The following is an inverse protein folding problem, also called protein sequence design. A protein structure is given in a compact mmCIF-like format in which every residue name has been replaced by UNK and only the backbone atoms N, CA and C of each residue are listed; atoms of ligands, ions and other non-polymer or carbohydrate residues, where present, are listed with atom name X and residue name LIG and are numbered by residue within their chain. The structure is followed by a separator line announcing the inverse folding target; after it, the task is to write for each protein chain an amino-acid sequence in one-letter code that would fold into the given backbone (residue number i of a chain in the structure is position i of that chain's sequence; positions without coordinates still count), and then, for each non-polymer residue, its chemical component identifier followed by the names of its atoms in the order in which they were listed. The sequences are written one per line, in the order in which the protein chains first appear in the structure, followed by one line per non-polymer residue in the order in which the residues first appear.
data_IF_887863535047
#
_entry.id   IF_887863535047
#
_cell.length_a   1.000
_cell.length_b   1.000
_cell.length_c   1.000
_cell.angle_alpha   90.00
_cell.angle_beta   90.00
_cell.angle_gamma   90.00
#
_symmetry.space_group_name_H-M   'P 1'
#
loop_
_entity.id
_entity.type
_entity.pdbx_description
1 polymer ?
#
# COMPACT_ATOMS: atom_id res chain seq x y z
N UNK A 1 -31.75 -22.01 36.76
CA UNK A 1 -31.96 -22.85 35.26
C UNK A 1 -30.77 -21.67 35.02
N UNK A 2 -29.62 -22.14 33.92
CA UNK A 2 -29.26 -20.80 33.35
C UNK A 2 -29.71 -20.60 32.35
N UNK A 3 -29.36 -19.26 32.02
CA UNK A 3 -30.64 -18.52 30.85
C UNK A 3 -30.05 -19.35 29.35
N UNK A 4 -31.08 -19.48 28.56
CA UNK A 4 -30.58 -19.83 27.55
C UNK A 4 -29.84 -19.05 26.72
N UNK A 5 -28.54 -19.61 26.40
CA UNK A 5 -27.48 -18.51 25.80
C UNK A 5 -28.30 -18.30 24.07
N UNK A 6 -28.33 -17.13 23.99
CA UNK A 6 -28.36 -16.66 22.81
C UNK A 6 -27.59 -16.79 21.49
N UNK A 7 -28.18 -18.64 20.96
CA UNK A 7 -27.64 -18.95 20.05
C UNK A 7 -27.75 -17.91 18.54
N UNK A 8 -26.97 -18.01 17.57
CA UNK A 8 -26.35 -17.31 16.40
C UNK A 8 -26.92 -18.38 15.42
N UNK A 9 -28.25 -18.12 14.60
CA UNK A 9 -29.06 -18.79 13.68
C UNK A 9 -28.22 -18.18 12.32
N UNK A 10 -27.08 -19.08 12.08
CA UNK A 10 -26.45 -18.62 10.83
C UNK A 10 -25.89 -19.97 10.08
N UNK A 11 -25.92 -19.98 8.61
CA UNK A 11 -25.40 -20.94 8.07
C UNK A 11 -24.42 -21.49 8.03
N UNK A 12 -24.05 -22.66 8.00
CA UNK A 12 -22.47 -23.01 8.06
C UNK A 12 -21.38 -22.79 7.18
N UNK A 13 -22.18 -23.14 5.92
CA UNK A 13 -21.23 -23.06 4.96
C UNK A 13 -20.15 -21.02 4.72
N UNK A 14 -21.47 -20.32 5.49
CA UNK A 14 -20.67 -19.06 5.90
C UNK A 14 -20.12 -19.03 6.33
N UNK A 15 -19.83 -19.31 7.71
CA UNK A 15 -18.99 -19.47 8.71
C UNK A 15 -17.39 -20.37 7.68
N UNK A 16 -17.11 -21.16 7.45
CA UNK A 16 -16.48 -21.84 6.63
C UNK A 16 -15.81 -20.78 5.60
N UNK A 17 -16.84 -20.12 4.69
CA UNK A 17 -16.52 -19.25 3.90
C UNK A 17 -15.42 -17.97 4.40
N UNK A 18 -16.65 -17.19 5.49
CA UNK A 18 -15.61 -16.54 6.12
C UNK A 18 -14.32 -16.33 7.00
N UNK A 19 -14.11 -17.76 7.35
CA UNK A 19 -12.81 -18.14 8.08
C UNK A 19 -11.81 -18.67 6.62
N UNK A 20 -12.15 -19.22 5.67
CA UNK A 20 -11.08 -19.16 4.46
C UNK A 20 -10.83 -18.43 3.87
N UNK A 21 -11.38 -17.10 3.93
CA UNK A 21 -11.39 -16.13 2.86
C UNK A 21 -10.49 -15.08 3.68
N UNK A 22 -10.90 -14.99 5.20
CA UNK A 22 -10.06 -14.05 6.22
C UNK A 22 -8.79 -14.91 6.16
N UNK A 23 -8.40 -15.72 5.43
CA UNK A 23 -7.43 -16.61 5.54
C UNK A 23 -6.72 -17.22 6.56
N UNK A 24 -8.05 -17.84 7.57
CA UNK A 24 -7.47 -18.03 9.11
C UNK A 24 -7.68 -20.29 8.97
N UNK A 25 -6.66 -20.55 9.50
CA UNK A 25 -7.05 -22.07 9.70
C UNK A 25 -8.04 -22.16 10.90
N UNK A 26 -8.46 -23.43 11.08
CA UNK A 26 -9.35 -23.72 12.08
C UNK A 26 -8.73 -23.86 13.27
N UNK A 27 -7.70 -24.21 14.00
CA UNK A 27 -7.06 -23.80 15.13
C UNK A 27 -7.16 -22.62 15.40
N UNK A 28 -6.46 -21.74 14.58
CA UNK A 28 -5.78 -20.40 14.51
C UNK A 28 -6.95 -19.70 15.12
N UNK A 29 -8.42 -19.86 14.38
CA UNK A 29 -9.44 -19.15 14.42
C UNK A 29 -10.35 -19.20 15.55
N UNK A 30 -10.40 -20.88 16.20
CA UNK A 30 -10.64 -21.62 17.44
C UNK A 30 -10.64 -20.49 18.61
N UNK A 31 -9.03 -20.71 18.22
CA UNK A 31 -7.95 -20.13 19.34
C UNK A 31 -8.55 -18.85 19.93
N UNK A 32 -8.88 -18.00 18.83
CA UNK A 32 -9.24 -15.82 18.54
C UNK A 32 -9.90 -16.22 19.44
N UNK A 33 -10.96 -16.74 19.48
CA UNK A 33 -12.01 -16.62 19.81
C UNK A 33 -12.86 -17.54 20.71
N UNK A 34 -11.15 -17.76 21.47
CA UNK A 34 -11.67 -18.60 23.24
C UNK A 34 -12.42 -20.13 22.91
N UNK A 35 -12.12 -21.04 21.90
CA UNK A 35 -13.48 -22.03 21.91
C UNK A 35 -12.26 -22.99 21.23
N UNK A 36 -12.95 -24.45 21.54
CA UNK A 36 -11.71 -25.81 20.69
C UNK A 36 -11.96 -25.78 19.49
N UNK A 37 -10.74 -26.02 19.13
CA UNK A 37 -11.32 -26.54 17.46
C UNK A 37 -12.43 -27.60 16.83
N UNK A 38 -12.33 -28.41 17.92
CA UNK A 38 -13.70 -29.45 17.62
C UNK A 38 -14.70 -28.59 18.13
N UNK A 39 -15.14 -27.65 18.42
CA UNK A 39 -16.39 -26.73 18.57
C UNK A 39 -16.69 -26.37 17.22
N UNK A 40 -15.59 -25.38 16.85
CA UNK A 40 -15.89 -24.34 15.29
C UNK A 40 -16.02 -25.63 14.08
N UNK A 41 -15.33 -26.47 14.25
CA UNK A 41 -15.89 -27.50 13.27
C UNK A 41 -17.19 -28.13 13.69
N UNK A 42 -17.36 -28.36 14.52
CA UNK A 42 -18.95 -29.06 15.03
C UNK A 42 -20.37 -27.53 14.16
N UNK A 43 -19.66 -26.63 14.35
CA UNK A 43 -20.63 -25.37 14.08
C UNK A 43 -20.72 -24.96 12.43
N UNK A 44 -19.06 -25.10 12.26
CA UNK A 44 -19.21 -25.42 10.59
C UNK A 44 -19.94 -26.47 9.46
N UNK A 45 -20.12 -27.82 10.32
CA UNK A 45 -20.75 -28.93 10.34
C UNK A 45 -22.09 -28.77 9.91
N UNK A 46 -22.33 -27.35 11.27
CA UNK A 46 -23.85 -27.78 11.55
C UNK A 46 -24.71 -28.45 12.65
N UNK A 47 -24.01 -29.75 13.21
CA UNK A 47 -23.68 -30.15 14.45
C UNK A 47 -23.84 -29.45 15.56
N UNK A 48 -23.77 -28.15 15.68
CA UNK A 48 -23.15 -26.79 17.01
C UNK A 48 -23.57 -26.01 16.38
N UNK A 49 -23.96 -25.08 17.68
CA UNK A 49 -24.53 -22.97 17.38
C UNK A 49 -23.22 -22.55 17.85
N UNK A 50 -22.65 -21.47 17.68
CA UNK A 50 -22.17 -20.04 18.27
C UNK A 50 -22.73 -19.58 19.34
N UNK A 51 -22.91 -18.98 19.88
CA UNK A 51 -23.68 -17.88 20.68
C UNK A 51 -23.42 -16.55 20.03
N UNK A 52 -24.42 -15.54 20.15
CA UNK A 52 -23.95 -14.51 19.70
C UNK A 52 -23.09 -13.72 20.00
N UNK A 53 -22.35 -14.07 21.35
CA UNK A 53 -20.87 -13.20 21.62
C UNK A 53 -20.16 -13.91 20.79
N UNK A 54 -19.77 -15.77 20.80
CA UNK A 54 -18.72 -15.66 19.99
C UNK A 54 -18.76 -15.17 18.23
N UNK A 55 -20.18 -15.36 17.72
CA UNK A 55 -20.25 -15.04 16.51
C UNK A 55 -19.70 -13.64 16.27
N UNK A 56 -19.41 -12.11 17.18
CA UNK A 56 -19.30 -11.32 17.38
C UNK A 56 -17.79 -11.33 17.23
N UNK A 57 -17.45 -12.43 17.86
CA UNK A 57 -15.81 -12.87 18.50
C UNK A 57 -15.33 -12.78 16.96
N UNK A 58 -15.94 -13.77 16.15
CA UNK A 58 -15.57 -13.60 14.82
C UNK A 58 -15.54 -12.94 13.94
N UNK A 59 -16.46 -12.29 13.88
CA UNK A 59 -16.62 -10.91 13.28
C UNK A 59 -15.61 -9.98 13.72
N UNK A 60 -15.13 -9.65 14.65
CA UNK A 60 -13.89 -9.39 15.00
C UNK A 60 -12.38 -9.96 14.78
N UNK A 61 -12.65 -10.87 14.65
CA UNK A 61 -11.41 -11.87 14.43
C UNK A 61 -11.45 -11.85 12.47
N UNK A 62 -12.50 -12.01 11.95
CA UNK A 62 -12.48 -12.19 10.50
C UNK A 62 -12.59 -10.97 9.65
N UNK A 63 -13.02 -9.68 10.31
CA UNK A 63 -13.14 -8.56 10.10
C UNK A 63 -14.44 -8.30 9.19
N UNK A 64 -15.20 -8.74 9.90
CA UNK A 64 -16.47 -8.80 8.44
C UNK A 64 -18.03 -8.45 9.69
N UNK A 65 -18.47 -7.44 9.31
CA UNK A 65 -19.91 -6.95 10.22
C UNK A 65 -20.38 -8.18 10.08
N UNK A 66 -21.02 -8.02 11.51
CA UNK A 66 -22.00 -9.39 12.34
C UNK A 66 -22.98 -9.03 11.31
N UNK A 67 -23.50 -8.52 10.71
CA UNK A 67 -24.66 -8.57 9.26
C UNK A 67 -23.97 -9.80 8.26
N UNK A 68 -22.67 -9.95 7.89
CA UNK A 68 -22.04 -10.30 6.99
C UNK A 68 -22.66 -11.94 7.06
N UNK A 69 -22.75 -12.49 8.54
CA UNK A 69 -22.80 -14.27 9.05
C UNK A 69 -24.22 -14.34 8.48
N UNK A 70 -25.42 -13.46 8.18
CA UNK A 70 -26.86 -13.84 8.18
C UNK A 70 -26.91 -13.48 6.41
N UNK A 71 -26.01 -13.60 5.66
CA UNK A 71 -26.17 -13.30 4.20
C UNK A 71 -26.38 -14.92 3.73
N UNK A 72 -28.14 -15.42 3.21
CA UNK A 72 -28.46 -16.62 2.79
C UNK A 72 -27.32 -17.23 2.11
N UNK A 73 -26.17 -16.81 1.35
CA UNK A 73 -25.23 -17.35 0.49
C UNK A 73 -24.20 -17.09 0.43
N UNK A 74 -22.83 -17.84 0.43
CA UNK A 74 -21.35 -17.23 0.14
C UNK A 74 -21.30 -16.29 -1.08
N UNK A 75 -21.01 -14.95 -0.36
CA UNK A 75 -20.36 -13.93 -1.92
C UNK A 75 -19.24 -15.12 -2.73
N UNK A 76 -19.02 -14.27 -3.90
CA UNK A 76 -18.19 -14.64 -4.48
C UNK A 76 -16.55 -14.76 -4.29
N UNK A 77 -15.67 -15.19 -3.76
CA UNK A 77 -14.62 -14.84 -3.08
C UNK A 77 -13.73 -13.74 -4.12
N UNK A 78 -13.20 -12.64 -4.13
CA UNK A 78 -12.76 -11.33 -4.71
C UNK A 78 -11.23 -11.31 -4.80
N UNK A 79 -10.79 -12.02 -3.71
CA UNK A 79 -8.95 -12.13 -4.03
C UNK A 79 -8.97 -13.61 -4.76
N UNK A 80 -7.86 -13.57 -5.66
CA UNK A 80 -7.28 -14.12 -6.26
C UNK A 80 -5.80 -14.37 -5.73
N UNK A 81 -5.32 -15.43 -4.77
CA UNK A 81 -4.15 -15.59 -4.13
C UNK A 81 -3.15 -15.81 -4.95
N UNK A 82 -3.40 -15.99 -6.39
CA UNK A 82 -2.22 -16.01 -7.42
C UNK A 82 -1.67 -14.17 -7.43
N UNK A 83 -2.04 -13.26 -7.66
CA UNK A 83 -1.92 -11.90 -7.97
C UNK A 83 -1.09 -11.53 -6.75
N UNK A 84 -1.11 -12.24 -5.45
CA UNK A 84 -0.22 -11.72 -4.12
C UNK A 84 0.65 -12.46 -3.61
N UNK A 85 0.69 -13.69 -4.56
CA UNK A 85 1.64 -14.38 -4.07
C UNK A 85 3.74 -14.17 -4.02
N UNK A 86 3.25 -12.67 -3.95
CA UNK A 86 4.58 -11.74 -4.72
C UNK A 86 5.33 -11.48 -3.69
N UNK A 87 4.74 -11.49 -1.87
CA UNK A 87 5.33 -10.57 -1.10
C UNK A 87 6.06 -11.59 -0.17
N UNK A 88 6.09 -12.97 -0.04
CA UNK A 88 6.96 -13.76 1.15
C UNK A 88 7.86 -14.75 0.78
N UNK A 89 9.07 -14.83 1.36
CA UNK A 89 10.53 -15.83 0.57
C UNK A 89 10.20 -16.94 1.36
N UNK A 90 8.95 -17.03 1.74
CA UNK A 90 8.77 -18.31 2.88
C UNK A 90 7.61 -18.93 2.37
N UNK A 91 7.88 -20.66 2.22
CA UNK A 91 7.71 -21.97 1.79
C UNK A 91 6.13 -21.91 2.38
N UNK A 92 5.62 -21.41 2.88
CA UNK A 92 4.16 -21.20 2.45
C UNK A 92 3.54 -20.01 2.20
N UNK A 93 2.58 -20.04 0.82
CA UNK A 93 2.21 -19.66 -0.27
C UNK A 93 1.20 -19.02 0.24
N UNK A 94 0.32 -18.76 1.43
CA UNK A 94 -0.91 -18.39 1.81
C UNK A 94 -1.16 -16.89 2.21
N UNK A 95 -1.31 -16.26 1.90
CA UNK A 95 -1.55 -14.77 1.94
C UNK A 95 -1.99 -14.52 3.91
N UNK A 96 -1.14 -13.74 4.06
CA UNK A 96 -1.76 -14.06 5.65
C UNK A 96 -3.06 -13.02 5.88
N UNK A 97 -3.62 -13.48 7.27
CA UNK A 97 -5.45 -12.33 7.35
C UNK A 97 -5.11 -10.89 7.63
N UNK A 98 -3.48 -10.88 7.70
CA UNK A 98 -3.73 -9.37 7.53
C UNK A 98 -3.64 -8.88 6.25
N UNK A 99 -2.64 -9.17 5.76
CA UNK A 99 -2.58 -9.19 4.56
C UNK A 99 -4.23 -9.06 3.75
N UNK A 100 -4.75 -10.18 3.35
CA UNK A 100 -5.93 -10.14 3.04
C UNK A 100 -6.99 -9.60 3.80
N UNK A 101 -7.06 -9.07 4.73
CA UNK A 101 -7.56 -7.50 5.14
C UNK A 101 -7.14 -6.02 4.60
N UNK A 102 -5.96 -5.72 4.60
CA UNK A 102 -5.52 -4.58 3.90
C UNK A 102 -6.18 -4.66 2.26
N UNK A 103 -6.07 -6.07 1.41
CA UNK A 103 -6.51 -5.85 -0.03
C UNK A 103 -7.83 -6.21 0.03
N UNK A 104 -8.60 -6.31 1.10
CA UNK A 104 -9.90 -6.27 0.98
C UNK A 104 -10.45 -4.91 1.22
N UNK A 105 -9.59 -4.16 2.08
CA UNK A 105 -10.34 -3.79 2.49
C UNK A 105 -9.86 -2.06 1.69
N UNK A 106 -8.70 -2.53 0.62
CA UNK A 106 -8.47 -1.60 -0.49
C UNK A 106 -9.63 -1.91 -1.73
N UNK A 107 -9.99 -3.06 -1.92
CA UNK A 107 -11.00 -3.29 -2.81
C UNK A 107 -12.82 -2.83 -2.65
N UNK A 108 -12.90 -2.58 -1.17
CA UNK A 108 -14.35 -2.33 -0.35
C UNK A 108 -13.85 -0.50 -1.05
N UNK A 109 -12.93 0.09 -0.66
CA UNK A 109 -12.78 1.65 -0.91
C UNK A 109 -13.03 1.72 -2.16
N UNK A 110 -12.70 0.93 -3.38
CA UNK A 110 -12.67 1.09 -4.46
C UNK A 110 -13.80 0.91 -5.10
N UNK A 111 -14.81 0.36 -4.36
CA UNK A 111 -16.48 0.15 -4.71
C UNK A 111 -17.26 1.22 -4.33
N UNK A 112 -16.58 1.74 -3.56
CA UNK A 112 -17.02 3.37 -2.52
C UNK A 112 -16.74 4.21 -3.35
N UNK A 113 -15.89 4.58 -3.78
CA UNK A 113 -15.18 5.40 -4.43
C UNK A 113 -16.28 5.31 -6.00
N UNK A 114 -15.97 4.83 -6.99
CA UNK A 114 -17.06 3.90 -8.09
C UNK A 114 -18.74 4.31 -7.48
N UNK A 115 -19.13 4.27 -6.34
CA UNK A 115 -20.74 4.58 -6.19
C UNK A 115 -20.50 6.13 -6.17
N UNK A 116 -19.63 6.32 -5.48
CA UNK A 116 -19.28 8.01 -5.24
C UNK A 116 -19.56 8.49 -6.37
N UNK A 117 -18.31 8.20 -7.38
CA UNK A 117 -18.09 8.66 -8.67
C UNK A 117 -19.57 9.11 -9.51
N UNK A 118 -19.96 7.70 -9.32
CA UNK A 118 -21.90 7.61 -9.58
C UNK A 118 -22.83 8.12 -9.29
N UNK A 119 -23.02 8.33 -7.57
CA UNK A 119 -24.24 9.59 -7.06
C UNK A 119 -23.53 10.78 -7.43
N UNK A 120 -22.29 10.89 -7.47
CA UNK A 120 -21.85 12.43 -7.90
C UNK A 120 -21.74 12.99 -9.95
N UNK A 121 -22.52 12.02 -10.99
CA UNK A 121 -22.38 12.11 -11.82
C UNK A 121 -20.64 12.83 -12.59
N UNK A 122 -19.83 12.33 -11.82
CA UNK A 122 -18.60 12.62 -12.04
C UNK A 122 -17.76 11.38 -12.32
N UNK A 123 -17.39 11.35 -14.52
CA UNK A 123 -16.27 10.65 -14.33
C UNK A 123 -15.05 10.39 -13.81
N UNK A 124 -14.51 9.63 -13.34
CA UNK A 124 -13.28 9.59 -12.91
C UNK A 124 -12.03 9.56 -13.71
N UNK A 125 -11.08 10.31 -13.55
CA UNK A 125 -9.69 10.48 -14.23
C UNK A 125 -9.20 8.70 -14.60
N UNK A 126 -8.89 8.19 -15.96
CA UNK A 126 -9.31 6.86 -16.29
C UNK A 126 -7.34 6.55 -16.49
N UNK A 127 -7.07 5.67 -15.57
CA UNK A 127 -5.34 5.49 -15.82
C UNK A 127 -5.59 4.59 -16.87
N UNK A 128 -4.37 4.99 -17.81
CA UNK A 128 -4.67 4.17 -19.04
C UNK A 128 -2.73 4.08 -20.00
N UNK A 129 -2.53 4.84 -18.91
CA UNK A 129 -0.88 3.83 -19.28
C UNK A 129 -0.37 2.93 -19.42
N UNK A 130 0.33 1.98 -20.74
CA UNK A 130 0.88 0.64 -20.81
C UNK A 130 2.39 0.49 -20.97
N UNK A 131 3.15 -0.33 -20.56
CA UNK A 131 4.06 -0.63 -20.97
C UNK A 131 3.96 -2.54 -20.98
N UNK A 132 5.70 -2.80 -21.40
CA UNK A 132 6.21 -4.05 -21.65
C UNK A 132 7.27 -4.07 -21.20
N UNK A 133 7.63 -5.75 -21.34
CA UNK A 133 9.29 -5.94 -20.62
C UNK A 133 10.40 -5.70 -21.51
N UNK A 134 10.17 -5.71 -23.06
CA UNK A 134 10.59 -5.40 -24.05
C UNK A 134 11.30 -4.11 -24.16
N UNK A 135 10.68 -3.11 -23.54
CA UNK A 135 10.55 -2.14 -23.66
C UNK A 135 11.79 -1.45 -22.85
N UNK A 136 12.84 -0.51 -23.20
CA UNK A 136 14.00 0.29 -22.98
C UNK A 136 13.40 0.67 -21.20
N UNK A 137 14.26 0.27 -20.05
CA UNK A 137 14.00 1.02 -19.26
C UNK A 137 13.82 2.14 -18.85
N UNK A 138 14.96 3.16 -19.83
CA UNK A 138 15.18 4.94 -19.87
C UNK A 138 13.76 5.42 -20.73
N UNK A 139 13.08 4.78 -21.66
CA UNK A 139 12.48 5.20 -21.97
C UNK A 139 10.79 4.96 -21.08
N UNK A 140 10.81 3.70 -20.69
CA UNK A 140 9.45 3.58 -19.33
C UNK A 140 9.45 4.82 -18.00
N UNK A 141 10.92 4.85 -17.67
CA UNK A 141 11.17 5.92 -16.74
C UNK A 141 10.89 6.87 -17.13
N UNK A 142 11.29 7.77 -18.02
CA UNK A 142 10.91 9.41 -18.84
C UNK A 142 9.23 9.53 -18.92
N UNK A 143 8.89 7.99 -19.23
CA UNK A 143 7.17 8.37 -19.69
C UNK A 143 6.54 8.18 -18.00
N UNK A 144 6.77 7.28 -17.06
CA UNK A 144 6.56 7.33 -15.90
C UNK A 144 6.43 9.16 -15.33
N UNK A 145 7.86 9.61 -15.85
CA UNK A 145 7.90 11.39 -15.38
C UNK A 145 6.85 12.42 -16.27
N UNK A 146 6.40 11.99 -17.39
CA UNK A 146 5.99 12.86 -18.46
C UNK A 146 4.77 12.68 -18.11
N UNK A 147 4.36 11.44 -17.99
CA UNK A 147 2.83 10.90 -17.19
C UNK A 147 2.29 11.55 -16.08
N UNK A 148 3.36 11.67 -14.70
CA UNK A 148 3.46 12.03 -13.49
C UNK A 148 3.54 14.04 -13.36
N UNK A 149 3.90 14.82 -14.80
CA UNK A 149 4.45 15.81 -15.04
C UNK A 149 5.30 16.25 -14.17
N UNK A 150 7.02 15.04 -13.72
CA UNK A 150 7.03 15.36 -13.00
C UNK A 150 8.84 16.09 -13.71
N UNK A 151 9.56 17.26 -13.58
CA UNK A 151 10.52 17.16 -14.18
C UNK A 151 11.76 17.05 -13.23
N UNK A 152 12.95 16.80 -13.30
CA UNK A 152 14.01 16.79 -12.45
C UNK A 152 14.37 17.97 -11.27
N UNK A 153 14.04 19.18 -12.07
CA UNK A 153 14.56 20.26 -11.28
C UNK A 153 13.17 20.42 -10.43
N UNK A 154 12.44 20.13 -10.88
CA UNK A 154 10.45 20.00 -9.44
C UNK A 154 11.30 19.35 -8.41
N UNK A 155 11.83 17.59 -8.74
CA UNK A 155 12.27 16.94 -7.86
C UNK A 155 13.64 17.62 -6.84
N UNK A 156 14.31 17.55 -7.50
CA UNK A 156 15.53 18.41 -6.67
C UNK A 156 15.36 19.55 -5.68
N UNK A 157 14.02 19.88 -5.27
CA UNK A 157 13.86 21.26 -4.71
C UNK A 157 12.85 20.54 -3.59
N UNK A 158 13.08 19.55 -3.51
CA UNK A 158 12.15 18.99 -2.56
C UNK A 158 12.99 18.67 -0.98
N UNK A 159 12.66 19.25 -0.17
CA UNK A 159 13.41 19.50 1.05
C UNK A 159 13.33 18.08 2.29
N UNK A 160 12.42 17.81 2.67
CA UNK A 160 12.44 16.26 3.36
C UNK A 160 11.45 15.64 2.78
N UNK A 161 11.75 14.12 3.41
CA UNK A 161 11.17 12.78 2.77
C UNK A 161 10.07 12.80 2.59
N UNK A 162 9.32 13.29 3.90
CA UNK A 162 7.71 13.70 3.91
C UNK A 162 7.32 14.18 2.48
N UNK A 163 8.06 15.75 1.93
CA UNK A 163 7.02 16.34 1.21
C UNK A 163 7.75 15.45 0.12
N UNK A 164 8.61 14.52 -0.34
CA UNK A 164 8.79 13.87 -1.35
C UNK A 164 7.10 12.77 -1.39
N UNK A 165 7.07 12.12 -0.08
CA UNK A 165 6.36 11.19 -0.09
C UNK A 165 5.00 11.71 -0.49
N UNK A 166 4.40 13.08 -0.06
CA UNK A 166 3.50 13.18 -0.40
C UNK A 166 3.36 14.13 -1.94
N UNK A 167 4.55 14.50 -2.05
CA UNK A 167 4.64 15.34 -3.30
C UNK A 167 4.83 13.86 -4.77
N UNK A 168 4.88 12.57 -4.76
CA UNK A 168 4.65 11.55 -5.83
C UNK A 168 3.64 11.13 -5.18
N UNK A 169 2.73 10.99 -4.52
CA UNK A 169 1.61 9.98 -4.13
C UNK A 169 0.65 11.02 -4.85
N UNK A 170 1.06 12.25 -4.90
CA UNK A 170 -0.30 13.62 -5.11
C UNK A 170 -0.69 13.21 -6.58
N UNK A 171 1.12 13.36 -7.05
CA UNK A 171 1.17 13.14 -8.58
C UNK A 171 0.69 12.29 -9.20
N UNK A 172 0.63 10.83 -8.64
CA UNK A 172 0.23 9.62 -8.76
C UNK A 172 -1.43 9.45 -8.54
N UNK A 173 -1.82 9.80 -7.57
CA UNK A 173 -3.40 10.03 -7.75
C UNK A 173 -4.02 11.02 -8.62
N UNK A 174 -3.56 12.05 -8.74
CA UNK A 174 -3.84 13.11 -10.06
C UNK A 174 -4.00 12.19 -11.40
N UNK A 175 -3.28 11.38 -11.58
CA UNK A 175 -3.65 10.17 -12.89
C UNK A 175 -4.94 9.09 -13.02
N UNK A 176 -5.62 9.01 -11.53
CA UNK A 176 -7.23 8.28 -11.36
C UNK A 176 -6.58 7.11 -10.99
N UNK A 177 -5.36 7.27 -10.05
CA UNK A 177 -5.25 5.79 -9.05
C UNK A 177 -5.27 6.23 -7.69
N UNK A 178 -6.34 5.22 -6.83
CA UNK A 178 -6.11 5.36 -5.29
C UNK A 178 -4.98 4.90 -4.92
N UNK A 179 -4.15 5.46 -4.11
CA UNK A 179 -3.23 5.46 -3.36
C UNK A 179 -3.48 5.23 -1.72
N UNK A 180 -3.29 3.97 -1.53
CA UNK A 180 -3.85 3.61 0.09
C UNK A 180 -2.41 3.62 0.93
N UNK A 181 -2.62 3.50 2.29
CA UNK A 181 -1.27 3.09 3.11
C UNK A 181 -2.09 2.38 4.36
N UNK A 182 -1.05 1.26 4.20
CA UNK A 182 -1.15 0.44 5.23
C UNK A 182 -0.41 -0.41 6.40
N UNK A 183 -0.74 -0.55 7.84
CA UNK A 183 0.17 -0.87 8.50
C UNK A 183 0.75 -2.31 8.84
N UNK A 184 1.41 -2.88 7.77
CA UNK A 184 1.61 -4.70 7.98
C UNK A 184 2.92 -4.77 8.28
N UNK A 185 3.46 -6.30 8.64
CA UNK A 185 4.73 -6.61 8.85
C UNK A 185 5.55 -6.07 7.51
N UNK A 186 6.90 -5.55 7.24
CA UNK A 186 7.40 -5.46 6.38
C UNK A 186 8.22 -7.11 5.66
N UNK A 187 8.26 -7.70 6.15
CA UNK A 187 8.39 -9.24 5.95
C UNK A 187 7.52 -9.89 5.10
N UNK A 188 6.46 -9.20 4.88
CA UNK A 188 4.72 -9.66 4.37
C UNK A 188 4.36 -8.55 3.44
N UNK A 189 4.90 -7.19 3.39
CA UNK A 189 4.03 -6.61 2.30
C UNK A 189 5.33 -5.42 2.44
N UNK A 190 5.60 -4.86 1.33
CA UNK A 190 6.44 -3.32 0.61
C UNK A 190 5.22 -2.56 0.61
N UNK A 191 4.43 -2.81 -0.80
CA UNK A 191 3.18 -2.56 -1.35
C UNK A 191 2.72 -3.41 -1.97
N UNK A 192 1.68 -3.06 -2.69
CA UNK A 192 0.51 -4.34 -3.83
C UNK A 192 0.13 -2.86 -4.67
N UNK A 193 -0.02 -3.37 -5.97
CA UNK A 193 -1.22 -2.86 -7.01
C UNK A 193 -2.18 -4.17 -7.25
N UNK A 194 -3.19 -3.45 -7.61
CA UNK A 194 -4.48 -3.98 -8.41
C UNK A 194 -4.84 -3.55 -9.27
N UNK A 195 -4.51 -3.78 -10.44
CA UNK A 195 -5.36 -3.32 -12.00
C UNK A 195 -6.77 -3.78 -11.88
N UNK A 196 -7.59 -2.81 -11.89
CA UNK A 196 -9.10 -2.65 -12.10
C UNK A 196 -9.59 -1.37 -12.29
N UNK A 197 -9.80 -1.07 -13.85
CA UNK A 197 -10.31 -0.39 -14.21
C UNK A 197 -11.95 0.55 -13.77
N UNK A 198 -12.42 2.04 -13.87
CA UNK A 198 -11.28 3.00 -13.86
C UNK A 198 -10.56 3.35 -13.09
N UNK A 199 -10.03 3.11 -11.70
CA UNK A 199 -9.92 2.93 -10.44
C UNK A 199 -8.73 1.98 -9.93
N UNK A 200 -7.28 2.21 -10.40
CA UNK A 200 -6.71 1.08 -10.30
C UNK A 200 -6.05 1.60 -8.73
N UNK A 201 -5.56 0.65 -8.12
CA UNK A 201 -5.32 0.56 -6.43
C UNK A 201 -4.10 0.25 -6.43
N UNK A 202 -2.83 1.63 -5.41
CA UNK A 202 -1.62 0.93 -4.98
C UNK A 202 -1.82 0.88 -3.58
N UNK A 203 -1.24 0.38 -3.43
CA UNK A 203 -0.88 0.42 -1.28
C UNK A 203 0.45 0.35 -1.20
N UNK A 204 0.71 0.82 0.18
CA UNK A 204 2.01 0.95 0.69
C UNK A 204 2.05 0.99 1.71
N UNK A 205 3.22 0.09 2.47
CA UNK A 205 3.85 0.18 4.16
C UNK A 205 3.99 0.93 4.78
N UNK A 206 3.08 2.00 6.03
CA UNK A 206 3.73 2.91 6.76
C UNK A 206 4.57 2.23 7.48
N UNK A 207 5.03 1.11 7.66
CA UNK A 207 6.48 1.31 8.44
C UNK A 207 7.47 0.96 7.54
N UNK A 208 7.46 1.52 6.46
CA UNK A 208 8.85 1.54 5.35
C UNK A 208 8.97 3.02 5.94
N UNK A 209 10.08 3.46 5.18
CA UNK A 209 11.25 4.89 5.49
C UNK A 209 9.71 5.66 4.09
N UNK A 210 9.79 6.98 4.57
CA UNK A 210 9.10 8.06 3.79
C UNK A 210 9.53 7.65 1.90
N UNK A 211 11.13 7.53 1.79
CA UNK A 211 11.51 7.39 0.87
C UNK A 211 11.48 5.94 0.21
N UNK A 212 11.34 5.03 1.10
CA UNK A 212 11.03 3.48 0.75
C UNK A 212 9.69 2.84 -0.02
N UNK A 213 8.51 3.76 0.90
CA UNK A 213 7.74 4.00 0.34
C UNK A 213 7.42 5.15 -1.10
N UNK A 214 8.06 6.02 -1.40
CA UNK A 214 8.50 6.68 -2.53
C UNK A 214 8.81 5.38 -3.78
N UNK A 215 9.56 4.77 -3.78
CA UNK A 215 10.17 3.85 -4.49
C UNK A 215 9.27 2.78 -4.53
N UNK A 216 8.37 2.37 -3.68
CA UNK A 216 7.91 1.47 -3.82
C UNK A 216 6.48 1.89 -4.76
N UNK A 217 5.99 3.13 -4.28
CA UNK A 217 4.46 3.54 -5.28
C UNK A 217 4.85 3.31 -6.64
N UNK A 218 6.22 4.07 -6.90
CA UNK A 218 6.66 4.17 -8.39
C UNK A 218 7.14 2.58 -8.92
N UNK A 219 7.03 1.72 -8.11
CA UNK A 219 7.58 0.24 -8.28
C UNK A 219 5.72 -0.20 -8.73
N UNK A 220 5.17 0.23 -7.70
CA UNK A 220 3.54 -0.34 -8.23
C UNK A 220 2.88 0.02 -8.91
N UNK A 221 3.26 1.84 -9.18
CA UNK A 221 2.83 1.69 -10.68
C UNK A 221 2.83 1.62 -11.64
N UNK A 222 4.57 0.88 -12.04
CA UNK A 222 4.68 -0.07 -13.12
C UNK A 222 4.27 -0.90 -13.40
N UNK A 223 3.90 -1.57 -12.25
CA UNK A 223 3.17 -3.53 -12.27
C UNK A 223 1.73 -2.90 -13.20
N UNK A 224 0.85 -1.40 -12.18
CA UNK A 224 -0.02 -1.18 -13.18
C UNK A 224 -0.08 -1.10 -14.65
N UNK A 225 0.77 -0.69 -15.47
CA UNK A 225 1.07 -0.18 -16.62
C UNK A 225 1.47 -1.67 -17.47
N UNK A 226 2.27 -2.47 -16.72
CA UNK A 226 2.35 -3.84 -17.24
C UNK A 226 1.12 -4.45 -17.68
N UNK A 227 0.18 -4.12 -16.42
CA UNK A 227 -1.32 -4.96 -15.95
C UNK A 227 -1.00 -6.37 -15.89
N UNK A 228 -0.04 -6.62 -15.01
CA UNK A 228 0.65 -7.63 -14.44
C UNK A 228 0.02 -8.66 -13.32
N UNK A 229 -1.06 -8.22 -13.00
CA UNK A 229 -2.21 -8.35 -11.47
C UNK A 229 -2.86 -10.21 -12.15
N UNK A 230 -2.04 -10.66 -12.94
CA UNK A 230 -2.15 -12.24 -13.25
C UNK A 230 -1.86 -12.94 -14.36
N UNK A 231 -0.89 -12.37 -14.13
CA UNK A 231 0.23 -13.42 -15.42
C UNK A 231 1.87 -13.87 -15.28
N UNK A 232 1.64 -14.84 -14.28
CA UNK A 232 2.60 -15.68 -13.23
C UNK A 232 3.57 -16.84 -13.42
N UNK A 233 2.78 -17.83 -14.64
CA UNK A 233 4.00 -19.05 -14.26
C UNK A 233 5.08 -18.99 -15.06
N UNK A 234 5.78 -18.09 -15.77
CA UNK A 234 6.81 -18.19 -16.54
C UNK A 234 7.62 -16.87 -16.58
N UNK A 235 7.25 -15.69 -16.03
CA UNK A 235 8.52 -14.49 -16.31
C UNK A 235 8.16 -13.41 -15.14
N UNK A 236 7.50 -14.37 -13.51
CA UNK A 236 7.48 -12.99 -12.57
C UNK A 236 9.03 -12.31 -12.23
N UNK A 237 9.87 -13.55 -12.11
CA UNK A 237 11.19 -12.85 -11.66
C UNK A 237 11.68 -11.61 -13.14
N UNK A 238 11.20 -11.25 -13.91
CA UNK A 238 11.81 -10.77 -14.80
C UNK A 238 11.13 -9.65 -15.24
N UNK A 239 9.63 -9.91 -14.14
CA UNK A 239 8.42 -8.27 -14.24
C UNK A 239 9.34 -7.49 -12.96
N UNK A 240 9.60 -8.28 -11.73
CA UNK A 240 9.84 -7.58 -10.56
C UNK A 240 11.79 -6.87 -10.98
N UNK A 241 12.33 -7.29 -11.14
CA UNK A 241 13.58 -6.55 -12.21
C UNK A 241 13.28 -5.61 -12.71
N UNK A 242 12.47 -5.72 -13.91
CA UNK A 242 12.18 -4.36 -14.34
C UNK A 242 11.21 -3.34 -14.07
N UNK A 243 10.52 -3.85 -13.01
CA UNK A 243 9.79 -2.48 -12.36
C UNK A 243 10.56 -2.03 -11.16
N UNK A 244 11.68 -3.37 -10.43
CA UNK A 244 12.70 -2.11 -10.16
C UNK A 244 13.58 -1.22 -10.82
N UNK A 245 13.71 -1.46 -12.12
CA UNK A 245 14.64 -1.16 -12.88
C UNK A 245 14.40 -0.02 -13.39
N UNK A 246 12.64 0.61 -13.65
CA UNK A 246 11.98 1.66 -13.91
C UNK A 246 11.84 2.55 -12.63
N UNK A 247 11.33 1.80 -11.62
CA UNK A 247 11.15 2.78 -10.43
C UNK A 247 12.78 3.51 -10.58
N UNK A 248 14.14 3.20 -10.25
CA UNK A 248 15.02 3.31 -9.52
C UNK A 248 15.48 4.17 -11.26
N UNK A 249 14.91 4.15 -12.59
CA UNK A 249 15.41 5.01 -13.37
C UNK A 249 14.56 6.51 -13.27
N UNK A 250 13.29 5.66 -12.92
CA UNK A 250 12.13 7.32 -12.69
C UNK A 250 13.05 8.33 -11.32
N UNK A 251 13.22 7.58 -10.34
CA UNK A 251 13.37 8.41 -9.00
C UNK A 251 14.87 9.14 -9.32
N UNK A 252 16.09 8.23 -9.99
CA UNK A 252 17.27 8.48 -10.19
C UNK A 252 17.78 8.42 -11.72
N UNK A 253 17.30 9.35 -12.62
CA UNK A 253 17.36 9.22 -14.05
C UNK A 253 18.65 9.15 -14.40
N UNK A 254 19.07 7.89 -15.17
CA UNK A 254 20.86 7.52 -16.03
C UNK A 254 21.43 9.30 -15.87
N UNK A 255 20.63 9.78 -17.08
CA UNK A 255 20.91 11.66 -17.65
C UNK A 255 21.49 12.40 -16.89
N UNK A 256 20.89 12.56 -16.02
CA UNK A 256 21.19 13.24 -14.26
C UNK A 256 22.16 12.67 -13.72
N UNK A 257 22.07 11.50 -13.57
CA UNK A 257 22.86 10.61 -12.19
C UNK A 257 24.82 10.92 -12.72
N UNK A 258 24.50 10.32 -14.15
CA UNK A 258 25.99 10.27 -14.93
C UNK A 258 26.30 12.02 -15.45
N UNK A 259 25.78 13.03 -15.20
CA UNK A 259 26.40 14.70 -15.01
C UNK A 259 26.79 14.70 -14.16
N UNK A 260 26.39 14.25 -12.84
CA UNK A 260 26.57 14.61 -11.53
C UNK A 260 27.86 14.80 -11.14
N UNK A 261 28.76 16.05 -10.79
CA UNK A 261 30.14 16.11 -10.71
C UNK A 261 30.90 14.83 -9.94
N UNK A 262 30.33 14.59 -9.02
CA UNK A 262 30.84 13.75 -7.99
C UNK A 262 30.66 12.20 -8.83
N UNK A 263 30.14 11.96 -9.74
CA UNK A 263 30.07 10.78 -10.61
C UNK A 263 30.89 11.07 -11.91
N UNK A 264 30.99 11.94 -12.90
CA UNK A 264 32.05 12.36 -13.39
C UNK A 264 33.54 12.21 -13.27
N UNK A 265 33.90 13.26 -12.53
CA UNK A 265 34.74 13.19 -12.05
C UNK A 265 35.34 12.25 -11.06
N UNK A 266 35.15 11.00 -10.66
CA UNK A 266 35.42 9.90 -10.37
C UNK A 266 36.38 9.15 -10.22
N UNK A 267 37.45 9.12 -9.41
CA UNK A 267 38.70 8.78 -8.92
C UNK A 267 38.77 7.43 -8.20
N UNK A 268 37.20 6.88 -7.29
CA UNK A 268 37.13 5.99 -6.29
C UNK A 268 37.35 4.88 -6.56
N UNK A 269 37.75 4.45 -7.99
CA UNK A 269 37.46 3.16 -7.80
C UNK A 269 36.41 2.15 -7.62
N UNK A 270 35.10 3.03 -7.97
CA UNK A 270 34.20 2.20 -7.49
C UNK A 270 33.85 2.10 -6.46
N UNK A 271 34.10 2.46 -5.35
CA UNK A 271 34.32 2.77 -3.99
C UNK A 271 33.47 3.93 -3.24
N UNK A 272 32.34 3.81 -2.87
CA UNK A 272 31.58 5.15 -2.32
C UNK A 272 31.63 5.68 -0.99
N UNK A 273 31.92 6.61 -0.89
CA UNK A 273 31.76 7.27 0.69
C UNK A 273 30.50 7.52 1.33
N UNK A 274 30.03 7.50 2.47
CA UNK A 274 28.67 7.88 2.58
C UNK A 274 27.75 9.14 2.72
N UNK A 275 29.48 10.24 2.43
CA UNK A 275 29.08 12.00 2.62
C UNK A 275 28.28 11.56 1.42
N UNK A 276 29.46 11.05 0.04
CA UNK A 276 29.28 11.14 -1.41
C UNK A 276 27.67 10.32 -1.39
N UNK A 277 27.13 9.67 -1.27
CA UNK A 277 25.64 8.69 -1.75
C UNK A 277 24.98 9.50 -1.02
N UNK A 278 24.97 9.94 0.62
CA UNK A 278 24.06 10.83 1.15
C UNK A 278 23.64 12.71 0.46
N UNK A 279 25.25 12.74 -0.46
CA UNK A 279 24.85 14.01 -0.91
C UNK A 279 23.79 13.92 -2.26
N UNK A 280 23.79 12.71 -2.83
CA UNK A 280 23.23 12.39 -4.45
C UNK A 280 21.61 11.86 -3.65
N UNK A 281 22.08 11.22 -2.64
CA UNK A 281 20.91 10.76 -1.97
C UNK A 281 19.64 11.83 -2.19
N UNK A 282 20.14 12.87 -0.95
CA UNK A 282 19.42 14.24 -0.64
C UNK A 282 18.87 15.17 -2.09
N UNK A 283 19.74 15.45 -2.84
CA UNK A 283 19.01 15.42 -3.95
C UNK A 283 18.32 15.38 -4.95
N UNK A 284 18.21 14.02 -5.15
CA UNK A 284 17.40 13.05 -5.45
C UNK A 284 16.17 12.76 -4.45
N UNK A 285 15.86 12.89 -3.44
CA UNK A 285 15.28 12.65 -2.39
C UNK A 285 14.65 11.41 -2.55
N UNK A 286 15.73 10.50 -2.43
CA UNK A 286 15.53 8.72 -2.64
C UNK A 286 16.51 8.35 -1.49
N UNK A 287 16.43 7.49 -1.17
CA UNK A 287 17.11 6.70 -0.13
C UNK A 287 18.67 6.53 -0.72
N UNK A 288 20.32 6.35 0.26
CA UNK A 288 21.33 6.06 -0.04
C UNK A 288 21.10 4.59 -0.54
N UNK A 289 20.09 3.55 -0.47
CA UNK A 289 20.06 2.50 -0.86
C UNK A 289 19.88 2.42 -2.15
N UNK A 290 18.73 3.12 -2.87
CA UNK A 290 18.62 3.34 -4.35
C UNK A 290 19.74 3.91 -4.88
N UNK A 291 20.06 4.83 -4.61
CA UNK A 291 21.46 5.62 -5.06
C UNK A 291 22.44 4.26 -5.40
N UNK A 292 22.67 3.83 -4.38
CA UNK A 292 24.05 3.03 -4.25
C UNK A 292 23.61 2.03 -5.74
N UNK A 293 22.23 1.82 -5.39
CA UNK A 293 22.02 0.39 -6.20
C UNK A 293 21.72 0.97 -7.85
N UNK A 294 21.49 1.83 -7.91
CA UNK A 294 21.84 2.54 -9.52
C UNK A 294 22.70 2.83 -9.76
N UNK A 295 23.99 3.54 -9.07
CA UNK A 295 25.19 3.59 -9.07
C UNK A 295 25.49 1.36 -9.61
N UNK A 296 25.15 1.15 -9.26
CA UNK A 296 25.73 -0.73 -9.39
C UNK A 296 25.13 -0.63 -10.66
N UNK A 297 23.73 -0.62 -11.06
CA UNK A 297 22.95 -0.78 -12.23
C UNK A 297 23.83 -0.05 -13.33
N UNK A 298 24.58 1.08 -13.27
CA UNK A 298 25.54 1.87 -14.21
C UNK A 298 26.73 1.50 -14.48
N UNK A 299 26.71 0.61 -13.75
CA UNK A 299 28.36 -0.14 -13.39
C UNK A 299 29.59 0.87 -12.61
N UNK A 300 28.66 1.52 -11.86
CA UNK A 300 29.46 2.92 -11.26
C UNK A 300 29.87 2.19 -9.79
N UNK A 301 29.69 1.06 -9.20
CA UNK A 301 29.82 0.10 -8.23
C UNK A 301 30.33 -0.93 -8.66
N UNK A 302 30.50 -1.89 -7.55
CA UNK A 302 30.62 -3.01 -7.70
C UNK A 302 29.26 -4.26 -6.63
N UNK A 303 29.23 -5.46 -7.22
CA UNK A 303 28.02 -5.99 -6.45
C UNK A 303 28.85 -6.41 -5.23
N UNK A 304 29.81 -6.40 -4.93
CA UNK A 304 30.19 -6.85 -3.72
C UNK A 304 30.64 -5.16 -2.34
N UNK A 305 30.96 -4.11 -3.06
CA UNK A 305 30.83 -3.37 -2.23
C UNK A 305 29.12 -2.76 -2.17
N UNK A 306 28.53 -3.06 -2.98
CA UNK A 306 26.67 -2.88 -2.65
C UNK A 306 26.84 -3.81 -1.49
N UNK A 307 26.57 -5.04 -1.77
CA UNK A 307 26.49 -6.15 0.04
C UNK A 307 27.03 -5.50 0.48
N UNK A 308 27.97 -4.94 1.03
CA UNK A 308 29.07 -4.42 2.14
C UNK A 308 27.80 -3.45 2.81
N UNK A 309 28.11 -2.41 2.03
CA UNK A 309 27.21 -1.36 2.47
C UNK A 309 25.58 -1.24 2.94
N UNK A 310 24.98 -1.95 2.03
CA UNK A 310 23.69 -2.64 2.25
C UNK A 310 23.51 -3.03 3.73
N UNK A 311 24.23 -3.97 3.92
CA UNK A 311 24.50 -4.97 5.39
C UNK A 311 25.02 -4.34 5.94
N UNK A 312 25.45 -3.03 6.12
CA UNK A 312 26.09 -2.36 7.40
C UNK A 312 24.80 -1.23 7.72
N UNK A 313 23.99 -0.88 6.83
CA UNK A 313 22.80 0.35 7.31
C UNK A 313 22.08 -0.63 7.74
N UNK A 314 21.35 -2.29 6.89
CA UNK A 314 20.51 -3.38 7.44
C UNK A 314 21.23 -3.14 8.96
N UNK A 315 21.93 -3.59 9.49
CA UNK A 315 22.41 -3.59 10.49
C UNK A 315 22.11 -2.67 11.77
N UNK A 316 23.32 -1.18 11.34
CA UNK A 316 22.56 -0.01 11.93
C UNK A 316 21.07 0.53 12.29
N UNK A 317 20.25 -0.05 11.48
CA UNK A 317 18.76 0.49 11.31
C UNK A 317 17.90 -0.25 12.53
N UNK A 318 18.40 -1.80 12.51
CA UNK A 318 17.95 -2.65 13.23
C UNK A 318 18.54 -2.27 14.78
N UNK A 319 19.42 -1.85 14.84
CA UNK A 319 19.92 -1.28 16.21
C UNK A 319 19.18 0.16 16.88
N UNK A 320 19.04 0.90 15.87
CA UNK A 320 18.64 1.62 16.18
C UNK A 320 17.17 1.41 16.68
N UNK A 321 16.07 0.72 15.82
CA UNK A 321 14.82 0.50 16.27
C UNK A 321 14.97 -0.06 17.30
N UNK A 322 15.74 -0.87 17.79
CA UNK A 322 15.38 -2.00 18.87
C UNK A 322 15.73 -1.01 20.54
N UNK A 323 16.58 0.08 19.74
CA UNK A 323 16.36 1.21 20.85
C UNK A 323 15.43 2.24 20.71
N UNK A 324 15.01 2.37 20.02
CA UNK A 324 13.36 3.35 19.87
C UNK A 324 12.21 2.60 20.07
N UNK A 325 11.98 1.75 20.69
CA UNK A 325 10.52 1.17 20.81
C UNK A 325 9.92 2.02 21.74
N UNK A 326 10.10 3.16 22.62
CA UNK A 326 9.65 3.99 23.35
C UNK A 326 8.98 5.25 22.97
N UNK A 327 9.11 6.34 21.83
CA UNK A 327 8.99 7.48 21.52
C UNK A 327 8.57 7.19 20.36
N UNK A 328 7.11 6.90 20.31
CA UNK A 328 6.08 7.30 18.78
C UNK A 328 4.99 8.44 19.74
N UNK A 329 5.25 9.78 18.95
CA UNK A 329 4.21 10.66 19.16
C UNK A 329 2.89 10.35 18.90
N UNK A 330 2.07 10.85 19.48
CA UNK A 330 0.46 10.91 19.29
C UNK A 330 0.51 11.58 17.33
N UNK A 331 0.35 10.47 16.61
CA UNK A 331 -0.59 11.21 15.39
C UNK A 331 -1.92 11.48 15.52
N UNK A 332 -2.27 12.43 15.30
CA UNK A 332 -3.84 12.94 15.50
C UNK A 332 -4.62 12.43 14.34
N UNK A 333 -6.19 11.59 14.74
CA UNK A 333 -6.63 10.81 14.17
C UNK A 333 -6.82 11.30 12.72
N UNK A 334 -7.01 12.44 12.52
CA UNK A 334 -7.55 13.36 11.22
C UNK A 334 -6.52 13.10 9.95
N UNK A 335 -4.98 13.26 10.90
CA UNK A 335 -3.61 13.61 9.89
C UNK A 335 -4.11 12.08 9.54
N UNK A 336 -3.87 10.94 10.75
CA UNK A 336 -3.79 9.72 10.49
C UNK A 336 -4.80 8.85 9.22
N UNK A 337 -6.54 9.68 9.41
CA UNK A 337 -7.52 9.39 8.43
C UNK A 337 -6.70 9.19 6.73
N UNK A 338 -6.08 10.92 6.66
CA UNK A 338 -5.62 11.38 5.17
C UNK A 338 -4.62 10.66 4.95
N UNK A 339 -3.54 10.28 5.82
CA UNK A 339 -2.33 9.47 5.50
C UNK A 339 -2.69 8.17 4.66
N UNK A 340 -3.45 7.28 5.44
CA UNK A 340 -4.28 6.16 5.37
C UNK A 340 -4.96 5.86 3.85
N UNK A 341 -5.62 7.32 3.90
CA UNK A 341 -6.76 6.79 2.52
C UNK A 341 -6.91 7.46 1.37
N UNK A 342 -5.86 8.60 1.55
CA UNK A 342 -4.83 9.18 0.66
C UNK A 342 -5.85 10.35 0.31
N UNK A 343 -5.42 11.33 -0.74
CA UNK A 343 -6.25 12.65 -0.78
C UNK A 343 -7.57 12.68 -1.66
N UNK A 344 -7.66 11.91 -2.64
CA UNK A 344 -8.33 11.66 -3.88
C UNK A 344 -9.75 11.03 -3.21
N UNK A 345 -9.18 9.82 -2.41
CA UNK A 345 -10.53 9.45 -2.06
C UNK A 345 -11.14 10.08 -0.63
N UNK A 346 -10.24 10.69 -0.20
CA UNK A 346 -10.53 11.72 0.94
C UNK A 346 -11.46 12.79 0.17
N UNK A 347 -11.08 13.49 -0.53
CA UNK A 347 -11.53 14.93 -1.28
C UNK A 347 -13.25 14.45 -1.77
N UNK A 348 -12.73 12.96 -2.17
CA UNK A 348 -14.24 12.03 -3.05
C UNK A 348 -15.68 12.22 -2.01
N UNK A 349 -14.98 11.45 -0.72
CA UNK A 349 -16.13 11.59 0.60
C UNK A 349 -16.34 13.06 0.73
N UNK A 350 -15.34 13.83 1.11
CA UNK A 350 -15.95 14.81 1.56
C UNK A 350 -17.16 15.49 0.37
N UNK A 351 -16.47 15.20 -0.81
CA UNK A 351 -17.58 16.46 -1.58
C UNK A 351 -18.83 15.49 -2.06
N UNK A 352 -19.10 13.97 -1.80
CA UNK A 352 -20.10 13.09 -1.43
C UNK A 352 -20.92 13.83 -0.56
N UNK A 353 -20.20 14.01 0.53
CA UNK A 353 -21.15 14.65 1.98
C UNK A 353 -21.52 15.68 1.58
N UNK A 354 -21.03 16.88 1.07
CA UNK A 354 -21.10 18.40 0.88
C UNK A 354 -22.37 17.88 -0.28
N UNK A 355 -22.83 17.45 -1.02
CA UNK A 355 -23.59 17.00 -2.06
C UNK A 355 -24.45 16.31 -1.62
N UNK A 356 -24.92 15.65 0.08
CA UNK A 356 -25.80 15.02 0.74
C UNK A 356 -25.92 13.74 0.05
N UNK A 357 -24.99 13.28 -0.84
CA UNK A 357 -25.12 11.97 -1.48
C UNK A 357 -24.79 10.95 -0.16
N UNK A 358 -23.80 11.42 1.01
CA UNK A 358 -24.12 10.41 2.03
C UNK A 358 -23.83 11.18 3.66
N UNK A 359 -24.03 10.73 4.34
CA UNK A 359 -24.33 10.81 5.91
C UNK A 359 -23.05 11.20 6.13
N UNK A 360 -23.13 12.04 7.65
CA UNK A 360 -21.90 12.38 8.55
C UNK A 360 -21.66 10.95 9.14
N UNK A 361 -22.42 10.59 9.65
CA UNK A 361 -21.76 8.88 9.91
C UNK A 361 -21.38 8.16 8.93
N UNK A 362 -21.61 7.91 7.18
CA UNK A 362 -21.03 7.03 6.38
C UNK A 362 -19.72 7.57 6.32
N UNK A 363 -19.64 9.28 6.34
CA UNK A 363 -17.95 9.99 5.60
C UNK A 363 -17.40 9.26 6.90
N UNK A 364 -17.21 9.59 8.36
CA UNK A 364 -16.97 9.20 9.31
C UNK A 364 -16.36 7.45 9.48
N UNK A 365 -17.87 6.36 8.61
CA UNK A 365 -17.19 5.21 8.52
C UNK A 365 -16.05 4.93 7.94
N UNK A 366 -16.60 5.75 6.01
CA UNK A 366 -15.77 5.49 5.12
C UNK A 366 -13.97 5.98 5.31
N UNK A 367 -14.15 7.07 6.59
CA UNK A 367 -12.40 7.36 6.80
C UNK A 367 -12.13 6.97 8.09
N UNK A 368 -12.93 5.84 8.56
CA UNK A 368 -12.40 4.95 9.88
C UNK A 368 -12.16 6.17 11.20
N UNK A 369 -12.88 7.22 10.98
CA UNK A 369 -12.56 8.10 11.95
C UNK A 369 -13.93 8.44 12.83
N UNK A 370 -14.03 8.96 13.77
CA UNK A 370 -14.89 9.83 14.56
C UNK A 370 -15.42 10.69 14.03
N UNK A 371 -16.89 11.32 13.94
CA UNK A 371 -17.74 12.19 13.16
C UNK A 371 -17.05 13.96 13.74
N UNK A 372 -17.26 13.66 14.83
CA UNK A 372 -15.93 14.78 15.26
C UNK A 372 -14.57 15.47 14.65
N UNK A 373 -14.33 14.18 13.71
CA UNK A 373 -13.10 14.51 13.69
C UNK A 373 -12.99 15.19 12.06
N UNK A 374 -14.17 14.90 11.43
CA UNK A 374 -14.67 16.00 9.73
C UNK A 374 -14.53 16.99 9.87
N UNK A 375 -14.58 17.82 10.47
CA UNK A 375 -14.25 19.05 10.03
C UNK A 375 -13.01 19.34 10.48
N UNK A 376 -11.74 18.76 10.85
CA UNK A 376 -10.25 18.59 11.04
C UNK A 376 -9.93 18.30 9.70
N UNK A 377 -10.34 17.53 9.25
CA UNK A 377 -10.09 16.42 8.14
C UNK A 377 -10.54 17.60 6.87
N UNK A 378 -11.53 18.07 6.41
CA UNK A 378 -12.07 19.15 5.87
C UNK A 378 -11.26 20.54 5.47
N UNK A 379 -10.47 21.00 6.93
CA UNK A 379 -9.76 21.92 7.18
C UNK A 379 -8.03 21.71 6.14
N UNK A 380 -7.74 20.07 6.73
CA UNK A 380 -6.61 19.26 6.11
C UNK A 380 -6.69 19.48 4.74
N UNK A 381 -7.60 18.96 4.11
CA UNK A 381 -7.86 18.99 2.28
C UNK A 381 -7.69 20.09 1.52
N UNK A 382 -8.68 21.07 2.01
CA UNK A 382 -8.82 22.10 1.60
C UNK A 382 -8.21 23.82 1.62
N UNK A 383 -6.89 23.77 3.02
CA UNK A 383 -5.57 23.93 2.33
C UNK A 383 -5.22 24.00 1.56
N UNK A 384 -4.87 24.85 0.22
CA UNK A 384 -4.07 24.60 -0.54
C UNK A 384 -3.23 25.07 -0.04
N UNK A 385 -1.79 24.05 0.50
CA UNK A 385 -0.19 23.95 0.62
C UNK A 385 -0.10 24.89 -0.62
N UNK A 386 0.57 25.78 -0.45
CA UNK A 386 0.43 26.91 -1.86
C UNK A 386 1.31 26.07 -3.19
N UNK A 387 0.51 26.74 -4.37
CA UNK A 387 1.09 26.84 -5.08
C UNK A 387 2.29 27.57 -5.10
N UNK A 388 3.56 26.94 -5.15
CA UNK A 388 4.71 27.93 -5.03
C UNK A 388 4.83 28.82 -6.28
N UNK A 389 3.75 29.55 -6.68
CA UNK A 389 3.85 30.77 -7.63
C UNK A 389 3.01 32.23 -6.44
N UNK A 390 4.23 32.86 -6.32
CA UNK A 390 4.54 34.67 -5.92
C UNK A 390 5.59 34.30 -5.59
N UNK A 391 6.19 35.40 -6.37
CA UNK A 391 7.66 36.06 -6.72
C UNK A 391 8.62 35.33 -7.80
#
# INVERSE_FOLDING_TARGET
MPQPRNEAIVKPEILVWAREDAGYHLEEAAKKISITPKKLLACESGQARLTINQLRGLSNVYKRPLAFFYLPTPPKTTIDIKDFRHFSDETDHSLSPALRYEVRKAKSRRELALSMYEDLEITPETFNSRTSLDESVAVVGQRVRDLLQISFERQVRIKSDYEALRFWRDAIEARGVLVFQASISKREMRGFSIWDAPLPISVVNTKDSPYGRVFTMVHELTHLMLRSGGLCDLGENNIEVFCNAVAGETLVPSEFLLQERIIRDDRTNHIWSDESLLAIANRYSVSRVVVLRRLLTLGKTTQEFYRLKTGEWKKAFELHNAKESSSGGIVLPHVKALSVAGKTFVRLVLDSYHQEKISSIDAAQYLGVKVKYLSEIEKAVTIPYLTGETA
#
